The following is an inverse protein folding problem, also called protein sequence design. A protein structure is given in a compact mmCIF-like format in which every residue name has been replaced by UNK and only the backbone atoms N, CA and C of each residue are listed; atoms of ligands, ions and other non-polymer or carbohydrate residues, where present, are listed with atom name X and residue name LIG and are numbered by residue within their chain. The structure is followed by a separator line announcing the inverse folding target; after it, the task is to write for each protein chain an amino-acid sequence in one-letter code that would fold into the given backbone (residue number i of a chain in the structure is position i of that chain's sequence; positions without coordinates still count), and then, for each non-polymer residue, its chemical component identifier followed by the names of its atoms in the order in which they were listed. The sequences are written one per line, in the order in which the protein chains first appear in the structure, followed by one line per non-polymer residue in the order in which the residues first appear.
data_IF_250829266366
#
_entry.id   IF_250829266366
#
_cell.length_a   1.000
_cell.length_b   1.000
_cell.length_c   1.000
_cell.angle_alpha   90.00
_cell.angle_beta   90.00
_cell.angle_gamma   90.00
#
_symmetry.space_group_name_H-M   'P 1'
#
loop_
_entity.id
_entity.type
_entity.pdbx_description
1 polymer ?
#
# COMPACT_ATOMS: atom_id res chain seq x y z
N UNK A 1 -4.03 -16.37 22.93
CA UNK A 1 -3.08 -15.06 21.93
C UNK A 1 -3.92 -13.88 22.03
N UNK A 2 -4.33 -12.72 23.03
CA UNK A 2 -5.07 -11.93 22.55
C UNK A 2 -4.15 -10.50 22.19
N UNK A 3 -4.40 -10.53 21.04
CA UNK A 3 -3.76 -9.11 20.31
C UNK A 3 -4.63 -7.68 20.60
N UNK A 4 -3.97 -6.84 21.20
CA UNK A 4 -4.88 -5.46 21.13
C UNK A 4 -4.73 -4.95 19.54
N UNK A 5 -6.09 -4.02 19.67
CA UNK A 5 -6.01 -3.79 18.18
C UNK A 5 -5.02 -2.65 17.66
N UNK A 6 -4.80 -1.66 18.98
CA UNK A 6 -3.66 -1.03 18.44
C UNK A 6 -2.51 -1.36 17.66
N UNK A 7 -2.00 -2.64 18.59
CA UNK A 7 -0.57 -3.30 18.21
C UNK A 7 -0.64 -3.76 17.04
N UNK A 8 -2.37 -4.08 15.96
CA UNK A 8 -2.60 -4.59 15.06
C UNK A 8 -2.23 -3.28 14.16
N UNK A 9 -2.84 -1.85 14.41
CA UNK A 9 -2.75 -1.14 13.52
C UNK A 9 -1.22 -1.07 13.22
N UNK A 10 -0.33 -0.91 14.31
CA UNK A 10 0.96 -0.34 14.31
C UNK A 10 2.01 -1.33 13.02
N UNK A 11 1.59 -2.95 13.54
CA UNK A 11 2.24 -3.70 12.32
C UNK A 11 1.86 -3.32 11.36
N UNK A 12 0.41 -3.28 11.12
CA UNK A 12 0.24 -2.78 9.60
C UNK A 12 0.63 -1.52 9.05
N UNK A 13 0.76 -0.32 9.67
CA UNK A 13 1.68 0.64 9.62
C UNK A 13 2.92 0.50 9.24
N UNK A 14 3.55 0.54 9.75
CA UNK A 14 5.25 -0.24 9.83
C UNK A 14 5.17 -0.81 8.52
N UNK A 15 4.09 -2.21 8.10
CA UNK A 15 4.50 -2.91 6.71
C UNK A 15 4.11 -2.15 5.79
N UNK A 16 3.37 -1.30 6.17
CA UNK A 16 2.61 -0.20 4.85
C UNK A 16 3.97 0.63 4.21
N UNK A 17 4.79 1.08 5.70
CA UNK A 17 6.09 2.25 5.24
C UNK A 17 6.45 1.54 4.66
N UNK A 18 7.06 0.08 5.11
CA UNK A 18 8.56 -1.27 4.61
C UNK A 18 8.17 -0.98 2.91
N UNK A 19 6.82 -1.22 2.47
CA UNK A 19 6.42 -1.62 1.16
C UNK A 19 5.79 -0.57 0.49
N UNK A 20 5.99 0.71 1.34
CA UNK A 20 5.45 1.97 0.11
C UNK A 20 3.96 1.99 -0.01
N UNK A 21 3.35 0.58 0.09
CA UNK A 21 1.93 1.02 0.63
C UNK A 21 0.60 0.26 1.21
N UNK A 22 -0.03 0.14 1.40
CA UNK A 22 -0.90 -0.82 2.43
C UNK A 22 -0.68 -2.41 2.05
N UNK A 23 -0.17 -3.18 2.60
CA UNK A 23 -0.28 -4.51 2.11
C UNK A 23 -1.13 -5.09 2.03
N UNK A 24 -0.81 -6.42 0.60
CA UNK A 24 -1.92 -7.43 0.85
C UNK A 24 -1.98 -8.55 1.76
N UNK A 25 -3.12 -9.26 1.64
CA UNK A 25 -3.57 -10.32 2.68
C UNK A 25 -2.31 -11.74 2.78
N UNK A 26 -1.53 -11.57 1.14
CA UNK A 26 -0.84 -12.76 0.72
C UNK A 26 0.39 -12.24 1.60
N UNK A 27 0.83 -10.31 1.55
CA UNK A 27 2.28 -10.19 2.52
C UNK A 27 2.18 -10.56 3.88
N UNK A 28 0.55 -10.71 4.12
CA UNK A 28 0.35 -10.31 5.57
C UNK A 28 0.38 -11.57 6.30
N UNK A 29 0.73 -12.65 5.27
CA UNK A 29 0.24 -14.29 5.19
C UNK A 29 1.61 -15.03 5.52
N UNK A 30 2.48 -14.62 4.68
CA UNK A 30 3.98 -14.40 4.43
C UNK A 30 5.00 -14.23 5.01
N UNK A 31 4.58 -13.03 6.03
CA UNK A 31 5.26 -12.46 7.49
C UNK A 31 5.21 -13.04 8.63
N UNK A 32 5.96 -14.37 9.48
CA UNK A 32 5.71 -14.84 9.96
C UNK A 32 6.11 -13.54 11.60
N UNK A 33 6.38 -12.60 11.39
CA UNK A 33 7.04 -12.16 12.43
C UNK A 33 5.65 -11.29 12.88
N UNK A 34 4.76 -11.01 12.14
CA UNK A 34 3.21 -9.94 12.13
C UNK A 34 2.39 -11.60 12.36
N UNK A 35 1.31 -10.85 12.95
CA UNK A 35 0.00 -11.76 13.06
C UNK A 35 -0.21 -12.46 11.53
N UNK A 36 -1.41 -13.33 11.41
CA UNK A 36 -1.71 -13.82 10.12
C UNK A 36 -2.87 -12.72 9.43
N UNK A 37 -2.66 -12.74 8.72
CA UNK A 37 -4.07 -12.10 7.70
C UNK A 37 -5.36 -11.85 8.53
N UNK A 38 -5.61 -13.22 8.80
CA UNK A 38 -7.07 -13.55 9.43
C UNK A 38 -7.50 -13.13 11.04
N UNK A 39 -5.90 -12.66 11.13
CA UNK A 39 -6.15 -11.67 12.77
C UNK A 39 -6.71 -10.51 12.46
N UNK A 40 -6.00 -10.11 11.33
CA UNK A 40 -6.35 -8.39 11.18
C UNK A 40 -7.91 -8.35 10.45
N UNK A 41 -8.34 -9.36 9.90
CA UNK A 41 -9.46 -9.42 9.16
C UNK A 41 -10.70 -9.50 10.47
N UNK A 42 -10.52 -10.74 11.40
CA UNK A 42 -11.69 -10.36 12.37
C UNK A 42 -11.43 -9.73 12.99
N UNK A 43 -10.50 -8.68 13.51
CA UNK A 43 -10.22 -7.74 14.81
C UNK A 43 -10.42 -6.38 14.41
N UNK A 44 -10.06 -6.06 13.14
CA UNK A 44 -10.08 -4.31 12.45
C UNK A 44 -10.26 -4.11 11.39
N UNK A 45 -10.97 -5.81 10.87
CA UNK A 45 -12.14 -5.47 9.60
C UNK A 45 -11.43 -5.27 8.63
N UNK A 46 -11.80 -5.13 7.14
CA UNK A 46 -11.12 -5.19 5.97
C UNK A 46 -10.33 -4.07 5.73
N UNK A 47 -8.92 -4.16 4.48
CA UNK A 47 -7.99 -3.93 4.34
C UNK A 47 -8.58 -1.90 4.37
N UNK A 48 -9.90 -1.75 3.86
CA UNK A 48 -10.50 -0.49 3.37
C UNK A 48 -10.61 0.51 5.07
N UNK A 49 -11.33 -0.49 6.15
CA UNK A 49 -11.65 -0.24 7.03
C UNK A 49 -9.79 0.41 7.63
N UNK A 50 -9.28 -0.15 7.76
CA UNK A 50 -7.86 -0.02 8.40
C UNK A 50 -6.74 0.84 7.50
N UNK A 51 -7.03 0.78 6.54
CA UNK A 51 -6.60 2.21 5.84
C UNK A 51 -7.21 3.15 6.08
N UNK A 52 -8.46 3.68 6.26
CA UNK A 52 -10.04 4.67 6.95
C UNK A 52 -9.06 4.90 8.06
N UNK A 53 -8.93 3.96 9.22
CA UNK A 53 -8.66 4.13 10.41
C UNK A 53 -7.51 4.49 10.64
N UNK A 54 -6.15 4.63 9.78
CA UNK A 54 -5.17 4.81 9.65
C UNK A 54 -4.78 6.17 8.85
N UNK A 55 -5.80 6.66 8.25
CA UNK A 55 -5.73 7.82 7.89
C UNK A 55 -4.87 7.71 6.33
N UNK A 56 -4.58 6.19 5.59
CA UNK A 56 -3.56 5.91 5.07
C UNK A 56 -4.58 5.89 3.06
N UNK A 57 -3.94 6.33 2.68
CA UNK A 57 -4.44 6.16 1.36
C UNK A 57 -5.05 4.56 0.84
N UNK A 58 -5.64 3.86 0.32
CA UNK A 58 -6.17 2.23 -0.13
C UNK A 58 -5.90 2.33 -1.48
N UNK A 59 -4.12 2.64 -1.78
CA UNK A 59 -3.50 2.03 -3.07
C UNK A 59 -3.90 0.61 -3.04
N UNK A 60 -4.40 0.44 -4.43
CA UNK A 60 -4.74 -1.06 -4.99
C UNK A 60 -3.68 -1.03 -5.72
N UNK A 61 -3.22 -2.47 -5.17
CA UNK A 61 -1.90 -2.65 -6.11
C UNK A 61 -2.38 -3.75 -7.96
N UNK A 62 -3.62 -3.45 -7.87
CA UNK A 62 -4.13 -3.39 -9.20
C UNK A 62 -4.21 -2.49 -10.48
N UNK A 63 -3.76 -0.75 -9.74
CA UNK A 63 -3.85 0.38 -10.19
C UNK A 63 -2.56 0.17 -11.04
N UNK A 64 -1.41 -0.07 -10.41
CA UNK A 64 0.26 -0.25 -10.80
C UNK A 64 0.12 -1.19 -12.31
N UNK A 65 -0.80 -2.14 -12.61
CA UNK A 65 -0.94 -2.76 -13.78
C UNK A 65 -1.38 -1.78 -14.46
N UNK A 66 -2.03 -0.47 -14.81
CA UNK A 66 -2.45 0.37 -16.08
C UNK A 66 -1.25 1.49 -16.17
N UNK A 67 -0.76 2.01 -14.63
CA UNK A 67 0.21 2.90 -15.24
C UNK A 67 1.83 2.51 -15.78
N UNK A 68 2.21 1.13 -15.51
CA UNK A 68 3.26 1.13 -16.10
C UNK A 68 3.29 0.14 -17.34
N UNK A 69 1.72 0.24 -18.10
CA UNK A 69 1.57 -0.45 -19.73
C UNK A 69 1.83 0.85 -20.56
N UNK A 70 2.19 2.05 -20.15
CA UNK A 70 2.48 3.35 -21.35
C UNK A 70 3.84 4.15 -20.39
N UNK A 71 4.53 3.35 -20.00
CA UNK A 71 5.76 4.02 -19.05
C UNK A 71 6.51 4.31 -20.05
N UNK A 72 6.83 5.48 -20.68
CA UNK A 72 8.33 5.33 -21.04
C UNK A 72 9.40 5.33 -20.86
N UNK A 73 9.49 5.41 -19.35
CA UNK A 73 10.83 4.76 -18.90
C UNK A 73 11.27 3.34 -19.18
N UNK A 74 12.48 3.19 -19.88
CA UNK A 74 12.75 1.55 -19.86
C UNK A 74 12.22 0.81 -19.04
N UNK A 75 12.31 -0.30 -18.39
CA UNK A 75 11.56 -1.18 -16.86
C UNK A 75 12.92 -2.06 -16.49
N UNK A 76 14.32 -1.44 -16.59
CA UNK A 76 15.23 -1.15 -15.90
C UNK A 76 15.40 -0.46 -15.08
N UNK A 77 14.80 1.11 -15.43
CA UNK A 77 15.24 2.59 -14.87
C UNK A 77 13.80 3.30 -14.05
N UNK A 78 12.47 2.12 -14.24
CA UNK A 78 11.74 2.54 -13.46
C UNK A 78 11.35 1.36 -11.97
N UNK A 79 11.82 2.13 -10.90
CA UNK A 79 12.06 1.93 -9.38
C UNK A 79 10.50 0.86 -8.77
N UNK A 80 9.68 0.77 -9.74
CA UNK A 80 8.11 0.28 -9.85
C UNK A 80 7.76 1.04 -8.58
N UNK A 81 8.07 2.79 -7.84
CA UNK A 81 7.39 3.22 -7.15
C UNK A 81 6.70 4.29 -7.70
N UNK A 82 5.38 3.99 -7.76
CA UNK A 82 3.93 5.24 -8.04
C UNK A 82 4.55 6.24 -8.05
N UNK A 83 5.04 7.39 -6.38
CA UNK A 83 5.33 8.06 -5.79
C UNK A 83 6.13 8.94 -6.91
N UNK A 84 7.18 8.47 -7.75
CA UNK A 84 7.75 8.76 -8.75
C UNK A 84 7.24 9.07 -10.01
N UNK A 85 6.87 8.50 -10.15
CA UNK A 85 5.59 8.51 -11.52
C UNK A 85 4.28 9.09 -11.29
N UNK A 86 3.74 9.57 -9.82
CA UNK A 86 3.00 10.43 -9.59
C UNK A 86 3.58 12.21 -9.52
N UNK A 87 5.04 12.11 -8.97
CA UNK A 87 5.85 13.59 -8.67
C UNK A 87 5.89 14.16 -10.15
N UNK A 88 6.13 12.96 -11.35
CA UNK A 88 5.97 13.20 -12.66
C UNK A 88 4.76 13.51 -13.68
N UNK A 89 3.80 13.05 -12.69
CA UNK A 89 2.76 13.65 -13.37
C UNK A 89 1.84 14.98 -13.19
N UNK A 90 3.05 15.23 -12.20
CA UNK A 90 2.63 16.99 -11.32
C UNK A 90 3.12 17.88 -12.60
N UNK A 91 4.17 17.46 -13.33
CA UNK A 91 4.44 19.01 -14.11
C UNK A 91 3.48 18.90 -15.64
N UNK A 92 2.97 17.91 -15.76
CA UNK A 92 2.20 17.76 -16.63
C UNK A 92 0.92 18.73 -16.69
N UNK A 93 1.00 19.13 -14.96
CA UNK A 93 -0.66 19.84 -14.91
C UNK A 93 -0.61 21.07 -14.82
N UNK A 94 0.97 21.78 -14.54
CA UNK A 94 1.11 23.19 -14.25
C UNK A 94 0.92 23.66 -15.81
N UNK A 95 -0.05 23.45 -16.58
CA UNK A 95 -0.60 24.29 -17.68
C UNK A 95 -1.94 24.52 -17.76
N UNK A 96 -2.82 24.20 -16.82
CA UNK A 96 -4.57 24.49 -17.47
C UNK A 96 -4.80 25.47 -16.20
N UNK A 97 -4.71 26.31 -16.32
CA UNK A 97 -5.22 27.83 -15.45
C UNK A 97 -4.91 28.97 -16.26
#
# INVERSE_FOLDING_TARGET
MVFEDEFLYDCFYEKTMELGRPPTCEELADDKSIPHYITFRRRLGKKNEICQALGIENVSSHTHRFFCVDCPHEPESCGEDINECLDEAGDYLEGVV
#
